data_IF_294361420400
#
_entry.id   IF_294361420400
#
_cell.length_a   1.000
_cell.length_b   1.000
_cell.length_c   1.000
_cell.angle_alpha   90.00
_cell.angle_beta   90.00
_cell.angle_gamma   90.00
#
_symmetry.space_group_name_H-M   'P 1'
#
loop_
_entity.id
_entity.type
_entity.pdbx_description
1 polymer ?
#
# COMPACT_ATOMS: atom_id res chain seq x y z
N UNK A 1 5.57 -35.98 17.33
CA UNK A 1 4.16 -36.13 17.81
C UNK A 1 3.82 -37.33 17.02
N UNK A 2 2.60 -38.11 17.95
CA UNK A 2 2.52 -39.29 17.24
C UNK A 2 1.27 -39.42 16.11
N UNK A 3 1.59 -39.57 14.77
CA UNK A 3 0.66 -39.67 13.86
C UNK A 3 -0.72 -40.02 14.23
N UNK A 4 -1.18 -40.43 15.48
CA UNK A 4 -2.58 -40.53 15.89
C UNK A 4 -3.15 -39.42 15.98
N UNK A 5 -2.26 -38.25 16.81
CA UNK A 5 -2.67 -37.26 17.26
C UNK A 5 -3.43 -36.39 16.37
N UNK A 6 -2.85 -36.54 15.29
CA UNK A 6 -2.68 -35.91 14.24
C UNK A 6 -3.86 -36.09 13.16
N UNK A 7 -4.38 -37.56 13.18
CA UNK A 7 -4.97 -38.32 12.44
C UNK A 7 -6.81 -38.06 13.23
N UNK A 8 -6.49 -38.18 14.89
CA UNK A 8 -7.73 -37.76 15.61
C UNK A 8 -8.21 -36.31 15.54
N UNK A 9 -7.47 -35.41 15.36
CA UNK A 9 -8.00 -34.01 15.36
C UNK A 9 -8.51 -33.49 13.71
N UNK A 10 -7.91 -34.43 12.78
CA UNK A 10 -9.00 -34.24 11.37
C UNK A 10 -9.88 -34.66 11.54
N UNK A 11 -10.02 -35.95 12.05
CA UNK A 11 -11.24 -36.48 12.08
C UNK A 11 -12.48 -35.74 13.02
N UNK A 12 -12.02 -35.36 14.00
CA UNK A 12 -12.84 -34.63 14.50
C UNK A 12 -13.46 -33.72 14.05
N UNK A 13 -12.38 -33.11 13.67
CA UNK A 13 -12.59 -31.30 12.51
C UNK A 13 -13.76 -31.68 11.48
N UNK A 14 -13.38 -32.80 11.03
CA UNK A 14 -14.25 -33.22 9.41
C UNK A 14 -15.68 -33.85 10.33
N UNK A 15 -15.97 -34.21 11.01
CA UNK A 15 -17.26 -34.88 11.76
C UNK A 15 -17.79 -33.87 12.19
N UNK A 16 -17.45 -32.55 12.82
CA UNK A 16 -17.98 -31.34 12.92
C UNK A 16 -18.40 -30.83 11.81
N UNK A 17 -17.98 -30.47 11.01
CA UNK A 17 -18.14 -30.05 9.18
C UNK A 17 -19.58 -30.74 9.47
N UNK A 18 -19.24 -32.16 9.13
CA UNK A 18 -20.51 -32.80 8.87
C UNK A 18 -22.11 -32.41 9.24
N UNK A 19 -21.41 -32.74 10.95
CA UNK A 19 -22.41 -32.34 11.31
C UNK A 19 -23.54 -30.79 11.51
N UNK A 20 -22.33 -29.50 11.15
CA UNK A 20 -22.75 -28.42 11.33
C UNK A 20 -23.59 -28.19 9.73
N UNK A 21 -23.47 -28.88 8.68
CA UNK A 21 -23.69 -29.34 7.54
C UNK A 21 -25.14 -29.77 7.42
N UNK A 22 -24.89 -30.67 8.18
CA UNK A 22 -26.53 -31.55 8.40
C UNK A 22 -27.37 -30.69 9.13
N UNK A 23 -27.39 -29.76 10.14
CA UNK A 23 -28.36 -28.70 10.76
C UNK A 23 -27.76 -27.57 10.24
N UNK A 24 -27.69 -27.39 8.96
CA UNK A 24 -27.58 -26.49 8.31
C UNK A 24 -27.29 -25.00 8.37
N UNK A 25 -25.99 -25.38 9.51
CA UNK A 25 -25.41 -24.29 9.76
C UNK A 25 -24.25 -23.47 9.01
N UNK A 26 -23.87 -22.57 9.18
CA UNK A 26 -22.74 -22.05 8.28
C UNK A 26 -21.49 -22.49 8.66
N UNK A 27 -20.59 -23.14 8.22
CA UNK A 27 -19.58 -24.00 8.56
C UNK A 27 -18.39 -22.50 8.43
N UNK A 28 -17.66 -22.27 9.67
CA UNK A 28 -16.71 -20.98 9.81
C UNK A 28 -14.76 -21.66 9.51
N UNK A 29 -15.02 -20.93 7.48
CA UNK A 29 -13.63 -21.64 7.69
C UNK A 29 -12.67 -21.21 8.60
N UNK A 30 -12.04 -22.32 8.72
CA UNK A 30 -11.12 -22.07 9.39
C UNK A 30 -9.49 -21.72 9.87
N UNK A 31 -9.50 -22.16 7.97
CA UNK A 31 -8.08 -21.35 7.33
C UNK A 31 -8.83 -19.67 6.97
N UNK A 32 -8.16 -19.10 7.16
CA UNK A 32 -7.41 -17.37 6.67
C UNK A 32 -7.05 -17.77 5.44
N UNK A 33 -7.95 -18.02 4.37
CA UNK A 33 -6.56 -18.11 2.94
C UNK A 33 -6.17 -16.65 2.80
N UNK A 34 -5.58 -16.14 3.76
CA UNK A 34 -5.04 -14.52 3.67
C UNK A 34 -3.82 -14.31 2.32
N UNK A 35 -5.28 -13.58 1.20
CA UNK A 35 -4.64 -13.21 0.34
C UNK A 35 -3.64 -11.98 0.86
N UNK A 36 -2.92 -11.67 0.44
CA UNK A 36 -1.69 -10.56 0.68
C UNK A 36 -2.44 -9.05 -0.24
N UNK A 37 -3.03 -9.63 -1.08
CA UNK A 37 -3.72 -8.48 -1.88
C UNK A 37 -4.67 -7.68 -0.75
N UNK A 38 -5.25 -8.37 0.05
CA UNK A 38 -6.10 -7.95 0.74
C UNK A 38 -5.84 -7.56 2.25
N UNK A 39 -4.99 -8.26 2.66
CA UNK A 39 -4.07 -7.78 3.85
C UNK A 39 -3.69 -6.68 4.10
N UNK A 40 -2.87 -6.48 2.72
CA UNK A 40 -1.98 -4.90 2.53
C UNK A 40 -2.89 -4.07 1.56
N UNK A 41 -3.57 -3.57 1.71
CA UNK A 41 -4.97 -2.89 1.08
C UNK A 41 -4.20 -1.60 0.65
N UNK A 42 -2.80 -1.02 1.81
CA UNK A 42 -2.27 0.07 1.51
C UNK A 42 -1.23 -0.23 0.39
N UNK A 43 -0.92 -1.10 -0.13
CA UNK A 43 -0.05 -1.67 -1.46
C UNK A 43 -0.50 -2.01 -2.62
N UNK A 44 -0.42 -1.07 -3.99
CA UNK A 44 -1.21 -1.71 -5.09
C UNK A 44 -0.17 -2.64 -5.54
N UNK A 45 -0.86 -3.55 -6.23
CA UNK A 45 -0.45 -4.99 -6.83
C UNK A 45 0.90 -4.49 -7.71
N UNK A 46 1.17 -3.10 -8.11
CA UNK A 46 2.74 -3.13 -8.79
C UNK A 46 3.99 -3.15 -7.37
N UNK A 47 3.24 -2.15 -6.47
CA UNK A 47 4.04 -2.28 -5.84
C UNK A 47 4.45 -3.65 -4.41
N UNK A 48 3.18 -4.23 -4.64
CA UNK A 48 3.48 -5.91 -4.19
C UNK A 48 4.77 -6.82 -4.76
N UNK A 49 4.33 -6.23 -6.28
CA UNK A 49 4.95 -6.97 -7.25
C UNK A 49 6.28 -6.47 -7.14
N UNK A 50 6.76 -5.50 -6.98
CA UNK A 50 8.40 -4.66 -6.77
C UNK A 50 8.73 -5.11 -5.63
N UNK A 51 7.74 -5.13 -4.88
CA UNK A 51 8.90 -5.90 -3.44
C UNK A 51 8.55 -7.50 -3.42
N UNK A 52 8.14 -7.83 -4.32
CA UNK A 52 8.19 -9.68 -4.49
C UNK A 52 9.47 -9.71 -5.32
N UNK A 53 9.84 -8.81 -6.24
CA UNK A 53 10.95 -8.95 -7.09
C UNK A 53 12.31 -8.45 -6.44
N UNK A 54 12.03 -7.54 -4.97
CA UNK A 54 13.21 -7.73 -4.46
C UNK A 54 13.36 -8.41 -3.38
N UNK A 55 12.07 -9.42 -2.58
CA UNK A 55 12.63 -10.56 -2.22
C UNK A 55 12.88 -11.13 -2.45
N UNK A 56 12.81 -11.97 -3.75
CA UNK A 56 13.41 -12.99 -4.62
C UNK A 56 14.61 -12.40 -4.59
N UNK A 57 15.42 -11.63 -4.98
CA UNK A 57 16.42 -11.43 -5.46
C UNK A 57 17.26 -11.53 -4.67
N UNK A 58 16.90 -11.61 -3.34
CA UNK A 58 17.63 -12.26 -2.14
C UNK A 58 17.71 -12.83 -1.26
N UNK A 59 16.64 -13.84 -1.86
CA UNK A 59 16.34 -15.24 -1.13
C UNK A 59 17.17 -16.13 -2.28
N UNK A 60 17.88 -16.29 -1.77
CA UNK A 60 19.16 -17.05 -2.80
C UNK A 60 18.95 -18.41 -2.83
N UNK A 61 18.49 -19.21 -1.67
CA UNK A 61 17.83 -20.26 -1.52
C UNK A 61 16.56 -20.88 -2.30
N UNK A 62 16.31 -20.06 -2.47
CA UNK A 62 14.69 -20.00 -3.23
C UNK A 62 13.50 -20.68 -1.95
N UNK A 63 14.03 -20.86 -0.75
CA UNK A 63 12.85 -21.72 0.44
C UNK A 63 11.79 -20.80 0.21
N UNK A 64 11.74 -19.47 0.25
CA UNK A 64 10.14 -18.27 0.63
C UNK A 64 10.75 -18.03 1.62
N UNK A 65 11.59 -17.85 2.49
CA UNK A 65 12.20 -17.20 3.65
C UNK A 65 13.64 -16.36 3.40
N UNK A 66 13.53 -14.87 3.97
CA UNK A 66 15.24 -14.41 4.27
C UNK A 66 15.50 -15.21 5.26
N UNK A 67 16.81 -15.96 5.22
CA UNK A 67 17.25 -15.68 6.50
C UNK A 67 17.97 -15.01 6.88
N UNK A 68 19.01 -14.74 8.11
CA UNK A 68 20.08 -14.44 8.82
C UNK A 68 21.05 -13.52 7.80
N UNK A 69 21.86 -15.29 7.20
CA UNK A 69 23.00 -14.93 6.40
C UNK A 69 22.20 -13.97 4.73
N UNK A 70 21.10 -14.13 4.28
CA UNK A 70 20.23 -13.20 3.50
C UNK A 70 19.97 -12.06 3.19
N UNK A 71 19.55 -11.67 4.49
CA UNK A 71 19.07 -10.33 5.39
C UNK A 71 20.45 -9.55 5.53
N UNK A 72 21.46 -9.94 6.09
CA UNK A 72 23.12 -9.82 5.85
C UNK A 72 23.33 -9.39 4.47
N UNK A 73 23.27 -10.09 3.66
CA UNK A 73 24.03 -9.91 2.04
C UNK A 73 23.05 -8.76 1.66
N UNK A 74 21.35 -8.80 1.95
CA UNK A 74 20.53 -7.61 1.38
C UNK A 74 21.05 -6.49 2.04
N UNK A 75 21.38 -6.41 3.32
CA UNK A 75 21.79 -5.02 3.84
C UNK A 75 23.45 -4.37 3.39
N UNK A 76 24.25 -5.19 3.60
CA UNK A 76 25.67 -5.28 2.80
C UNK A 76 25.12 -4.47 0.80
N UNK A 77 24.61 -5.14 0.30
CA UNK A 77 24.02 -5.03 -1.24
C UNK A 77 23.70 -3.77 -1.30
N UNK A 78 22.81 -3.21 -0.25
CA UNK A 78 22.34 -1.87 0.12
C UNK A 78 23.21 -0.75 0.43
N UNK A 79 24.36 -1.39 1.00
CA UNK A 79 25.14 -0.07 1.30
C UNK A 79 24.69 0.47 2.67
N UNK A 80 23.89 -0.18 3.55
CA UNK A 80 24.05 -0.03 4.92
C UNK A 80 24.29 -1.23 6.16
N UNK A 81 25.33 -1.59 6.17
CA UNK A 81 25.95 -3.45 6.62
C UNK A 81 25.28 -2.94 8.17
N UNK A 82 24.72 -4.31 8.75
CA UNK A 82 24.01 -3.75 9.60
C UNK A 82 24.68 -5.07 11.22
N UNK A 83 25.11 -4.86 11.82
CA UNK A 83 25.37 -5.89 13.16
C UNK A 83 24.89 -6.95 13.00
N UNK A 84 25.38 -8.25 13.51
CA UNK A 84 24.75 -9.77 13.53
C UNK A 84 23.44 -9.19 14.75
N UNK A 85 23.82 -8.63 15.84
CA UNK A 85 22.51 -8.14 16.80
C UNK A 85 21.50 -7.46 16.41
N UNK A 86 21.73 -6.19 15.39
CA UNK A 86 20.83 -5.52 14.70
C UNK A 86 20.12 -6.54 13.47
N UNK A 87 20.61 -7.02 12.98
CA UNK A 87 19.83 -8.59 12.21
C UNK A 87 19.29 -9.34 13.15
N UNK A 88 19.26 -9.15 14.04
CA UNK A 88 18.39 -10.13 14.85
C UNK A 88 17.65 -9.53 15.35
N UNK A 89 17.78 -8.38 15.77
CA UNK A 89 16.58 -7.44 15.89
C UNK A 89 15.54 -7.21 14.88
N UNK A 90 16.08 -6.93 13.92
CA UNK A 90 15.13 -6.95 12.00
C UNK A 90 14.42 -8.02 12.50
N UNK A 91 14.67 -8.94 12.45
CA UNK A 91 13.81 -10.16 11.48
C UNK A 91 12.69 -9.90 13.30
N UNK A 92 13.37 -10.21 14.28
CA UNK A 92 12.39 -9.96 15.37
C UNK A 92 11.41 -9.17 15.85
N UNK A 93 11.45 -8.47 15.14
CA UNK A 93 10.60 -7.02 15.07
C UNK A 93 9.13 -7.55 13.93
N UNK A 94 9.47 -8.28 13.25
CA UNK A 94 8.42 -8.44 11.91
C UNK A 94 8.34 -10.07 11.72
N UNK A 95 9.18 -11.14 12.68
CA UNK A 95 8.65 -12.28 12.86
C UNK A 95 7.18 -12.43 13.85
N UNK A 96 6.33 -12.98 13.21
CA UNK A 96 5.18 -13.16 13.74
C UNK A 96 4.89 -14.87 14.13
N UNK A 97 5.26 -15.51 13.56
CA UNK A 97 5.06 -17.05 13.82
C UNK A 97 6.66 -16.84 14.60
N UNK A 98 7.90 -16.60 14.18
CA UNK A 98 8.95 -16.92 15.14
C UNK A 98 9.48 -18.21 14.92
N UNK A 99 9.58 -17.98 13.29
CA UNK A 99 10.81 -19.06 12.55
C UNK A 99 12.26 -18.49 13.02
N UNK A 100 12.63 -17.73 13.33
CA UNK A 100 13.66 -16.57 12.97
C UNK A 100 14.34 -16.56 11.69
N UNK A 101 13.25 -16.28 10.66
CA UNK A 101 13.62 -15.82 9.32
C UNK A 101 12.20 -15.01 8.87
N UNK A 102 12.44 -14.52 7.66
CA UNK A 102 11.03 -13.71 7.20
C UNK A 102 10.78 -13.89 6.16
N UNK A 103 9.29 -14.35 6.16
CA UNK A 103 8.43 -14.76 4.92
C UNK A 103 8.23 -13.15 4.08
N UNK A 104 7.47 -13.58 2.79
CA UNK A 104 7.45 -12.58 1.70
C UNK A 104 6.42 -11.73 2.65
N UNK A 105 4.92 -12.28 3.65
CA UNK A 105 4.02 -11.62 4.24
C UNK A 105 4.93 -11.01 5.33
N UNK A 106 5.99 -11.13 6.10
CA UNK A 106 6.56 -10.45 6.83
C UNK A 106 7.27 -8.88 6.41
N UNK A 107 8.27 -9.55 5.30
CA UNK A 107 8.84 -8.17 4.51
C UNK A 107 7.62 -7.11 4.22
N UNK A 108 6.52 -7.65 3.95
CA UNK A 108 5.56 -6.31 3.26
C UNK A 108 5.23 -5.56 4.88
N UNK A 109 5.27 -6.45 6.01
CA UNK A 109 4.90 -5.89 7.04
C UNK A 109 6.41 -4.30 7.38
N UNK A 110 7.17 -4.65 7.08
CA UNK A 110 8.46 -3.74 7.28
C UNK A 110 7.68 -2.32 6.20
N UNK A 111 7.78 -2.91 5.28
CA UNK A 111 7.15 -1.80 4.69
C UNK A 111 6.03 -0.92 5.13
N UNK A 112 4.98 -1.74 5.94
CA UNK A 112 3.48 -1.52 6.04
C UNK A 112 4.20 -0.16 7.32
N UNK A 113 4.95 -0.67 8.75
CA UNK A 113 5.68 -0.23 9.91
C UNK A 113 6.12 1.05 9.02
N UNK A 114 6.81 0.74 8.13
CA UNK A 114 7.73 1.95 7.70
C UNK A 114 6.82 3.19 7.32
N UNK A 115 5.62 2.87 6.66
CA UNK A 115 4.64 3.82 5.75
C UNK A 115 3.43 4.68 7.28
N UNK A 116 3.26 3.64 8.23
CA UNK A 116 2.78 3.85 9.13
C UNK A 116 3.00 5.38 10.60
N UNK A 117 5.20 5.02 9.94
CA UNK A 117 5.92 6.06 10.55
C UNK A 117 6.35 5.39 12.39
N UNK A 118 6.04 4.07 12.61
CA UNK A 118 6.49 2.96 13.49
C UNK A 118 7.57 3.03 13.67
N UNK A 119 8.23 2.80 12.52
CA UNK A 119 9.69 2.87 12.32
C UNK A 119 10.79 3.81 12.55
N UNK A 120 11.57 3.66 13.83
CA UNK A 120 13.07 4.68 13.88
C UNK A 120 13.34 5.03 12.57
N UNK A 121 13.75 6.18 11.96
CA UNK A 121 14.25 6.65 11.01
C UNK A 121 15.66 6.02 10.85
N UNK A 122 16.45 5.95 11.63
CA UNK A 122 17.46 5.32 11.81
C UNK A 122 18.03 3.87 11.86
N UNK A 123 16.90 3.08 12.37
CA UNK A 123 16.56 1.47 12.47
C UNK A 123 17.01 0.76 11.53
N UNK A 124 17.81 -0.06 11.46
CA UNK A 124 18.22 -1.13 10.54
C UNK A 124 16.88 -1.41 9.45
N UNK A 125 15.36 -1.57 9.88
CA UNK A 125 14.07 -1.68 9.18
C UNK A 125 13.92 -0.56 8.40
N UNK A 126 14.22 0.51 8.97
CA UNK A 126 13.81 2.00 8.53
C UNK A 126 14.99 2.16 7.13
N UNK A 127 16.16 2.05 7.66
CA UNK A 127 17.02 1.76 6.48
C UNK A 127 16.58 0.76 5.65
N UNK A 128 16.26 0.12 5.39
CA UNK A 128 16.05 -1.48 4.54
C UNK A 128 14.89 -0.48 3.59
N UNK A 129 13.61 -0.05 4.42
CA UNK A 129 12.46 0.18 3.67
C UNK A 129 13.07 1.58 2.70
N UNK A 130 13.87 2.30 3.39
CA UNK A 130 14.19 3.46 2.84
C UNK A 130 15.32 3.31 1.45
N UNK A 131 15.78 2.25 1.40
CA UNK A 131 16.88 2.24 0.36
C UNK A 131 16.11 1.27 -0.68
N UNK A 132 15.21 0.27 -0.42
CA UNK A 132 14.57 -0.57 -1.20
C UNK A 132 13.20 -0.12 -2.38
N UNK A 133 12.79 1.43 -1.41
CA UNK A 133 11.53 1.74 -1.88
C UNK A 133 11.93 2.23 -3.60
N UNK A 134 11.46 1.87 -4.25
CA UNK A 134 11.53 2.16 -5.31
C UNK A 134 10.52 3.28 -5.49
N UNK A 135 11.26 4.41 -5.65
CA UNK A 135 10.76 5.82 -5.53
C UNK A 135 10.38 5.87 -7.10
N UNK A 136 9.13 5.67 -7.28
CA UNK A 136 8.33 5.48 -8.64
C UNK A 136 8.24 6.99 -8.98
N UNK A 137 8.21 7.73 -7.93
CA UNK A 137 8.51 9.23 -8.35
C UNK A 137 9.64 10.02 -8.98
N UNK A 138 11.21 9.49 -8.57
CA UNK A 138 12.37 9.94 -9.25
C UNK A 138 12.92 9.54 -10.49
N UNK A 139 12.14 7.84 -10.33
CA UNK A 139 12.78 6.84 -11.71
C UNK A 139 12.28 6.77 -12.59
N UNK A 140 10.77 7.37 -12.67
CA UNK A 140 9.85 6.68 -14.09
C UNK A 140 8.10 7.49 -13.59
N UNK A 141 7.98 8.64 -13.75
CA UNK A 141 7.00 9.27 -14.23
C UNK A 141 6.58 10.82 -14.38
N UNK A 142 7.98 11.44 -13.63
CA UNK A 142 8.19 12.70 -13.42
C UNK A 142 8.09 13.87 -14.67
N UNK A 143 9.09 13.25 -15.80
CA UNK A 143 9.07 13.88 -17.31
C UNK A 143 8.37 13.37 -17.65
N UNK A 144 7.68 12.26 -18.14
CA UNK A 144 6.14 12.03 -18.93
C UNK A 144 5.43 13.05 -18.32
N UNK A 145 4.74 12.81 -17.45
CA UNK A 145 3.85 13.80 -16.61
C UNK A 145 4.17 15.38 -16.77
N UNK A 146 4.86 15.84 -16.86
CA UNK A 146 5.66 17.11 -17.73
C UNK A 146 5.34 17.48 -19.04
N UNK A 147 6.18 16.48 -19.80
CA UNK A 147 5.79 16.55 -20.91
C UNK A 147 5.16 15.80 -21.30
N UNK A 148 3.98 15.40 -20.99
CA UNK A 148 2.28 15.22 -21.56
C UNK A 148 1.71 16.61 -21.15
N UNK A 149 1.55 17.35 -20.30
CA UNK A 149 0.82 17.79 -19.85
C UNK A 149 1.18 19.51 -20.08
N UNK A 150 2.48 19.34 -20.64
CA UNK A 150 3.10 20.42 -21.62
C UNK A 150 2.57 20.72 -22.74
N UNK A 151 2.71 19.20 -23.55
CA UNK A 151 2.26 18.80 -24.82
C UNK A 151 0.33 19.28 -25.21
N UNK A 152 0.10 18.94 -23.88
CA UNK A 152 -1.87 19.34 -23.67
C UNK A 152 -1.87 20.03 -23.93
N UNK A 153 -0.76 21.12 -22.78
CA UNK A 153 -0.90 22.61 -22.65
C UNK A 153 -0.62 23.14 -24.20
N UNK A 154 0.09 22.64 -24.98
CA UNK A 154 0.61 23.29 -26.27
C UNK A 154 -0.20 22.86 -27.31
N UNK A 155 -1.18 22.02 -27.14
CA UNK A 155 -2.47 21.13 -28.16
C UNK A 155 -3.61 22.56 -27.73
N UNK A 156 -3.88 22.46 -26.83
CA UNK A 156 -4.86 23.31 -25.88
C UNK A 156 -4.51 24.98 -26.77
N UNK A 157 -3.04 25.34 -26.57
CA UNK A 157 -2.90 27.00 -26.90
C UNK A 157 -2.70 26.98 -28.25
N UNK A 158 -3.12 25.83 -29.26
CA UNK A 158 -3.56 26.17 -30.67
C UNK A 158 -4.91 25.97 -30.95
N UNK A 159 -5.66 25.79 -30.10
CA UNK A 159 -7.07 25.76 -30.35
C UNK A 159 -7.95 27.09 -29.66
N UNK A 160 -8.13 27.73 -30.53
CA UNK A 160 -9.01 28.93 -30.23
C UNK A 160 -10.24 29.17 -29.52
N UNK A 161 -11.09 28.02 -29.31
CA UNK A 161 -12.10 27.17 -29.01
C UNK A 161 -11.36 27.13 -26.82
N UNK A 162 -10.04 26.56 -26.24
CA UNK A 162 -9.94 26.91 -25.29
C UNK A 162 -10.38 28.03 -24.86
N UNK A 163 -9.74 29.25 -25.42
CA UNK A 163 -9.96 30.54 -24.36
C UNK A 163 -11.41 31.17 -24.82
N UNK A 164 -12.01 30.66 -25.61
CA UNK A 164 -13.67 30.93 -25.74
C UNK A 164 -14.45 30.80 -24.71
N UNK A 165 -13.85 28.91 -24.75
CA UNK A 165 -14.66 28.31 -22.83
C UNK A 165 -14.29 28.98 -21.74
N UNK A 166 -13.37 29.38 -21.77
CA UNK A 166 -12.41 30.03 -20.64
C UNK A 166 -13.41 31.17 -20.16
N UNK A 167 -13.27 32.42 -21.24
CA UNK A 167 -13.89 33.09 -21.29
C UNK A 167 -15.80 33.15 -20.61
N UNK A 168 -15.88 32.12 -21.50
CA UNK A 168 -17.35 32.23 -21.06
C UNK A 168 -17.90 31.87 -19.97
N UNK A 169 -17.02 31.03 -18.92
CA UNK A 169 -17.47 30.44 -18.05
C UNK A 169 -17.05 31.37 -16.99
N UNK A 170 -15.90 32.57 -17.44
CA UNK A 170 -15.55 33.45 -16.03
C UNK A 170 -16.63 34.72 -16.07
N UNK A 171 -17.22 35.03 -17.37
CA UNK A 171 -18.78 35.56 -17.50
C UNK A 171 -20.02 35.09 -16.96
N UNK A 172 -20.53 33.85 -17.31
CA UNK A 172 -20.97 33.03 -16.48
C UNK A 172 -21.24 33.19 -15.08
N UNK A 173 -19.92 33.08 -14.55
CA UNK A 173 -19.33 33.08 -12.86
C UNK A 173 -20.33 34.39 -12.45
N UNK A 174 -19.28 35.74 -13.03
CA UNK A 174 -19.41 36.86 -12.88
C UNK A 174 -20.75 37.31 -12.95
N UNK A 175 -21.91 36.81 -13.41
CA UNK A 175 -23.13 37.31 -14.11
C UNK A 175 -23.68 36.34 -12.62
N UNK A 176 -23.84 35.53 -12.34
CA UNK A 176 -24.43 34.29 -11.26
C UNK A 176 -24.15 35.09 -10.15
N UNK A 177 -22.61 35.43 -9.47
CA UNK A 177 -22.16 36.50 -8.23
C UNK A 177 -22.84 37.67 -8.43
N UNK A 178 -23.11 38.44 -9.30
CA UNK A 178 -23.90 39.58 -9.72
C UNK A 178 -25.56 39.48 -9.07
N UNK A 179 -26.06 38.01 -10.00
CA UNK A 179 -27.69 37.82 -9.53
C UNK A 179 -27.48 37.57 -8.72
N UNK A 180 -26.65 36.62 -7.49
CA UNK A 180 -26.95 36.30 -6.10
C UNK A 180 -27.03 37.57 -4.96
N UNK A 181 -25.56 38.42 -5.48
CA UNK A 181 -25.84 39.73 -4.95
C UNK A 181 -26.43 41.31 -4.82
N UNK A 182 -27.56 41.06 -5.93
CA UNK A 182 -29.02 41.48 -6.39
C UNK A 182 -30.05 41.01 -6.15
N UNK A 183 -29.98 39.83 -5.87
CA UNK A 183 -30.90 39.01 -5.17
C UNK A 183 -31.24 39.31 -3.48
N UNK A 184 -29.70 39.27 -2.95
CA UNK A 184 -29.31 39.25 -1.54
C UNK A 184 -29.94 41.14 -1.30
N UNK A 185 -29.59 41.81 -1.96
CA UNK A 185 -29.60 43.36 -1.58
C UNK A 185 -30.99 43.36 -1.87
N UNK A 186 -31.85 43.01 -3.05
CA UNK A 186 -33.18 43.13 -2.67
C UNK A 186 -34.37 42.08 -1.51
N UNK A 187 -34.01 41.17 -1.31
CA UNK A 187 -34.06 40.62 0.18
C UNK A 187 -33.67 41.30 1.53
N UNK A 188 -33.01 41.94 1.67
CA UNK A 188 -31.90 42.62 2.83
C UNK A 188 -33.02 44.25 2.79
N UNK A 189 -33.33 44.92 1.36
CA UNK A 189 -33.88 45.90 1.59
C UNK A 189 -35.37 45.86 1.77
N UNK A 190 -36.02 44.65 1.30
CA UNK A 190 -37.71 44.47 2.21
C UNK A 190 -37.35 43.59 3.38
N UNK A 191 -36.42 43.16 3.96
CA UNK A 191 -36.51 43.05 5.38
C UNK A 191 -36.17 44.25 6.27
N UNK A 192 -35.83 45.44 5.13
CA UNK A 192 -35.67 46.92 6.30
C UNK A 192 -37.32 47.40 6.29
N UNK A 193 -37.98 46.74 5.62
CA UNK A 193 -39.51 47.83 5.57
C UNK A 193 -40.35 46.83 5.97
N UNK A 194 -40.11 45.86 6.62
CA UNK A 194 -41.13 44.54 7.69
C UNK A 194 -41.04 45.13 9.33
#
# INVERSE_FOLDING_TARGET
>A
MSADAELSSILNRRQQINEALDNGQAIKPTFKVVNIYTEFHEFSRKEIKDYQATFSKYDVGNDGYLDLAELKIMMEKLGAPQTHLGLKGMIAEVDEDKDGKISFREFLLIYRKARAGELVSDSGLGQLARLTEINVDEVGVGGAKSFFEAKIEQQLRTNKFHDEIRQEQEERRRMEEERVLRRQQFQQRAAVFQ
#
